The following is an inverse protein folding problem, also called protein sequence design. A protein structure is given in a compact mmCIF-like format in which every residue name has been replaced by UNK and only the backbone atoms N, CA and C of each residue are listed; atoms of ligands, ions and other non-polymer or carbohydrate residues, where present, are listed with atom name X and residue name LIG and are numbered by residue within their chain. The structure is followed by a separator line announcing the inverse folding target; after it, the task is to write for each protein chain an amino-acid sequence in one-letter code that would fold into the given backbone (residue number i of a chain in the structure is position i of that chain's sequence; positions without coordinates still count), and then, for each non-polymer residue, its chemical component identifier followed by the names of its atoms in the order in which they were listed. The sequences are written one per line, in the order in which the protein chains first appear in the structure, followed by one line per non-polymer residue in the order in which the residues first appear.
data_IF_406370979849
#
_entry.id   IF_406370979849
#
_cell.length_a   1.000
_cell.length_b   1.000
_cell.length_c   1.000
_cell.angle_alpha   90.00
_cell.angle_beta   90.00
_cell.angle_gamma   90.00
#
_symmetry.space_group_name_H-M   'P 1'
#
loop_
_entity.id
_entity.type
_entity.pdbx_description
1 polymer ?
#
# COMPACT_ATOMS: atom_id res chain seq x y z
N UNK A 1 29.61 -4.85 35.40
CA UNK A 1 30.25 -5.41 33.73
C UNK A 1 29.56 -4.03 33.31
N UNK A 2 28.69 -3.33 33.56
CA UNK A 2 29.70 -1.87 33.14
C UNK A 2 30.40 -1.41 31.69
N UNK A 3 29.45 -1.12 30.89
CA UNK A 3 29.94 0.70 30.38
C UNK A 3 30.88 0.85 29.23
N UNK A 4 31.11 1.09 28.72
CA UNK A 4 30.00 2.50 28.16
C UNK A 4 30.27 3.01 26.31
N UNK A 5 29.01 3.26 25.79
CA UNK A 5 29.21 4.81 25.45
C UNK A 5 30.26 5.84 24.38
N UNK A 6 29.50 6.17 23.03
CA UNK A 6 29.51 7.08 22.52
C UNK A 6 30.68 8.04 22.15
N UNK A 7 30.11 8.51 20.60
CA UNK A 7 30.61 10.12 20.18
C UNK A 7 31.75 10.50 20.24
N UNK A 8 32.18 11.05 18.63
CA UNK A 8 32.28 12.32 17.90
C UNK A 8 33.91 12.87 17.95
N UNK A 9 33.71 13.97 17.06
CA UNK A 9 34.71 14.52 16.62
C UNK A 9 36.38 14.46 15.69
N UNK A 10 36.81 14.78 14.62
CA UNK A 10 36.86 16.12 14.25
C UNK A 10 38.27 16.72 14.25
N UNK A 11 39.07 17.29 13.26
CA UNK A 11 40.16 17.95 13.53
C UNK A 11 41.47 16.96 12.54
N UNK A 12 41.75 17.67 11.55
CA UNK A 12 42.80 18.93 11.11
C UNK A 12 44.26 18.65 11.27
N UNK A 13 44.62 18.02 10.19
CA UNK A 13 46.00 17.75 10.06
C UNK A 13 46.64 18.94 9.97
N UNK A 14 47.98 19.27 11.22
CA UNK A 14 48.46 20.05 11.06
C UNK A 14 50.12 19.39 10.63
N UNK A 15 50.36 19.98 9.51
CA UNK A 15 51.54 19.79 8.98
C UNK A 15 52.44 21.04 9.05
N UNK A 16 53.35 20.70 10.38
CA UNK A 16 55.14 21.28 10.10
C UNK A 16 55.66 21.32 8.85
N UNK A 17 55.93 22.65 8.55
CA UNK A 17 56.61 22.97 7.41
C UNK A 17 58.11 24.09 7.77
N UNK A 18 59.31 23.75 8.05
CA UNK A 18 60.98 24.22 8.45
C UNK A 18 61.23 25.40 7.37
N UNK A 19 61.62 25.80 8.55
CA UNK A 19 62.52 27.67 8.34
C UNK A 19 63.29 27.28 7.38
N UNK A 20 63.34 27.89 6.01
CA UNK A 20 65.16 27.91 5.27
C UNK A 20 65.08 29.16 4.88
N UNK A 21 65.73 29.92 5.07
CA UNK A 21 66.23 31.41 5.50
C UNK A 21 66.73 31.67 3.80
N UNK A 22 66.20 32.25 2.81
CA UNK A 22 67.10 32.83 1.67
C UNK A 22 66.62 34.27 1.10
N UNK A 23 67.72 34.74 2.07
CA UNK A 23 67.89 36.61 1.47
C UNK A 23 67.79 36.93 0.48
N UNK A 24 66.57 37.29 -0.22
CA UNK A 24 66.73 38.13 -1.47
C UNK A 24 66.70 39.88 -1.48
N UNK A 25 67.37 40.22 -2.53
CA UNK A 25 67.80 41.48 -2.18
C UNK A 25 66.52 42.87 -2.37
N UNK A 26 66.28 43.49 -1.41
CA UNK A 26 65.00 44.77 -1.65
C UNK A 26 65.56 45.62 -2.66
N UNK A 27 65.29 45.70 -3.48
CA UNK A 27 65.37 46.46 -4.74
C UNK A 27 64.63 47.64 -4.31
N UNK A 28 64.69 48.50 -3.50
CA UNK A 28 64.00 49.72 -2.94
C UNK A 28 62.97 50.91 -4.28
N UNK A 29 62.02 50.47 -4.83
CA UNK A 29 61.58 51.28 -5.91
C UNK A 29 60.78 52.41 -4.94
N UNK A 30 60.96 53.38 -5.23
CA UNK A 30 60.41 54.79 -4.54
C UNK A 30 58.93 55.10 -4.97
N UNK A 31 58.12 55.04 -4.18
CA UNK A 31 56.64 55.49 -4.60
C UNK A 31 56.16 56.08 -5.17
N UNK A 32 56.00 56.00 -6.91
CA UNK A 32 55.56 56.83 -7.79
C UNK A 32 53.89 57.33 -6.80
N UNK A 33 54.24 58.70 -6.55
CA UNK A 33 53.07 59.08 -6.06
C UNK A 33 52.16 59.83 -7.24
N UNK A 34 50.92 58.64 -7.55
CA UNK A 34 49.59 58.90 -8.57
C UNK A 34 49.32 60.49 -8.41
N UNK A 35 49.14 61.04 -9.73
CA UNK A 35 48.53 62.48 -9.50
C UNK A 35 47.06 63.27 -8.08
N UNK A 36 46.97 64.09 -7.82
CA UNK A 36 45.79 63.99 -7.33
C UNK A 36 44.39 63.84 -7.56
N UNK A 37 43.17 62.82 -7.73
CA UNK A 37 42.40 62.55 -8.57
C UNK A 37 41.44 63.90 -8.83
N UNK A 38 41.16 64.35 -10.57
CA UNK A 38 40.69 65.20 -10.74
C UNK A 38 38.99 65.38 -9.94
N UNK A 39 38.77 66.52 -9.84
CA UNK A 39 37.45 66.29 -9.54
C UNK A 39 36.37 65.53 -10.47
N UNK A 40 36.48 64.96 -11.70
CA UNK A 40 35.82 64.70 -12.88
C UNK A 40 36.26 62.73 -12.27
N UNK A 41 37.22 62.82 -11.74
CA UNK A 41 37.55 61.50 -11.94
C UNK A 41 36.93 60.79 -10.11
N UNK A 42 36.40 61.40 -9.15
CA UNK A 42 35.51 61.56 -8.45
C UNK A 42 34.11 61.53 -8.37
N UNK A 43 33.76 62.61 -9.09
CA UNK A 43 32.08 61.97 -9.65
C UNK A 43 32.06 60.94 -10.18
N UNK A 44 32.89 60.21 -10.74
CA UNK A 44 32.40 59.05 -11.52
C UNK A 44 32.64 57.89 -10.64
N UNK A 45 33.70 57.97 -10.21
CA UNK A 45 33.72 57.10 -8.73
C UNK A 45 32.73 56.79 -7.77
N UNK A 46 31.84 57.98 -7.61
CA UNK A 46 30.74 58.30 -6.60
C UNK A 46 29.79 57.57 -6.69
N UNK A 47 29.44 57.55 -8.15
CA UNK A 47 28.41 57.81 -9.17
C UNK A 47 28.01 55.92 -9.66
N UNK A 48 29.70 55.35 -9.78
CA UNK A 48 29.55 54.34 -10.00
C UNK A 48 29.83 53.08 -8.33
N UNK A 49 30.20 53.84 -7.43
CA UNK A 49 29.88 53.25 -6.12
C UNK A 49 28.34 53.30 -5.37
N UNK A 50 27.49 54.54 -6.04
CA UNK A 50 26.16 54.59 -5.87
C UNK A 50 25.40 53.46 -6.84
N UNK A 51 25.55 53.23 -8.10
CA UNK A 51 24.95 52.19 -9.04
C UNK A 51 25.35 50.90 -8.24
N UNK A 52 26.38 50.42 -8.05
CA UNK A 52 26.82 49.40 -7.24
C UNK A 52 26.12 48.97 -5.98
N UNK A 53 25.43 49.76 -5.19
CA UNK A 53 24.72 50.06 -4.11
C UNK A 53 23.32 49.69 -4.18
N UNK A 54 22.70 50.28 -5.31
CA UNK A 54 21.39 49.98 -5.93
C UNK A 54 21.56 49.23 -6.55
N UNK A 55 22.23 48.57 -7.05
CA UNK A 55 22.22 46.64 -7.61
C UNK A 55 22.23 45.89 -6.70
N UNK A 56 23.54 46.14 -5.27
CA UNK A 56 23.45 45.38 -3.92
C UNK A 56 22.13 45.10 -3.58
N UNK A 57 21.24 46.44 -3.44
CA UNK A 57 19.53 46.63 -2.27
C UNK A 57 18.38 45.93 -3.57
N UNK A 58 19.13 45.68 -5.25
CA UNK A 58 17.85 44.93 -5.72
C UNK A 58 18.07 43.82 -5.44
N UNK A 59 19.33 42.96 -5.55
CA UNK A 59 20.08 42.02 -5.20
C UNK A 59 19.46 41.18 -4.10
N UNK A 60 19.56 42.17 -3.35
CA UNK A 60 19.22 41.78 -1.47
C UNK A 60 17.66 41.53 -1.43
N UNK A 61 17.00 42.52 -2.24
CA UNK A 61 15.21 42.13 -1.81
C UNK A 61 14.97 41.19 -3.38
N UNK A 62 15.73 40.52 -4.33
CA UNK A 62 15.25 39.76 -5.10
C UNK A 62 15.42 38.40 -4.19
N UNK A 63 16.78 38.39 -3.45
CA UNK A 63 16.93 37.16 -2.75
C UNK A 63 16.19 36.87 -1.94
N UNK A 64 15.47 38.57 -0.62
CA UNK A 64 14.51 38.27 0.38
C UNK A 64 13.22 37.49 -0.48
N UNK A 65 12.89 37.74 -1.62
CA UNK A 65 11.55 37.49 -2.26
C UNK A 65 11.59 35.87 -2.49
N UNK A 66 12.97 35.57 -2.83
CA UNK A 66 12.90 33.87 -3.21
C UNK A 66 13.14 33.29 -2.13
N UNK A 67 13.67 34.02 -1.02
CA UNK A 67 13.38 33.00 0.33
C UNK A 67 12.59 32.86 0.73
N UNK A 68 11.50 33.72 0.80
CA UNK A 68 10.25 33.70 1.00
C UNK A 68 8.69 32.55 0.27
N UNK A 69 9.54 32.94 -1.28
CA UNK A 69 8.44 31.29 -2.10
C UNK A 69 8.76 30.45 -1.71
N UNK A 70 10.19 30.22 -1.69
CA UNK A 70 10.93 28.93 -1.05
C UNK A 70 10.02 28.57 0.04
N UNK A 71 9.73 29.22 0.92
CA UNK A 71 9.46 28.38 2.44
C UNK A 71 7.73 28.55 2.37
N UNK A 72 7.30 29.34 1.61
CA UNK A 72 5.87 28.93 0.83
C UNK A 72 5.68 27.63 0.26
N UNK A 73 7.06 26.91 -0.48
CA UNK A 73 6.51 25.94 -1.68
C UNK A 73 6.64 25.05 -0.44
N UNK A 74 8.19 25.16 0.53
CA UNK A 74 8.41 24.16 1.41
C UNK A 74 6.92 23.56 2.20
N UNK A 75 6.32 25.10 2.57
CA UNK A 75 5.24 24.57 3.33
C UNK A 75 4.67 23.86 2.85
N UNK A 76 4.08 23.74 1.70
CA UNK A 76 3.31 23.25 0.94
C UNK A 76 3.57 21.69 0.37
N UNK A 77 4.94 21.83 0.48
CA UNK A 77 5.53 20.17 -0.14
C UNK A 77 5.09 19.43 1.17
N UNK A 78 4.94 19.79 2.59
CA UNK A 78 5.02 19.31 3.49
C UNK A 78 3.33 18.91 3.84
N UNK A 79 2.90 19.97 3.61
CA UNK A 79 1.49 19.76 4.41
C UNK A 79 1.21 18.02 3.20
N UNK A 80 1.37 18.44 1.57
CA UNK A 80 0.73 17.08 0.84
C UNK A 80 1.77 15.94 1.01
N UNK A 81 2.82 15.99 1.59
CA UNK A 81 3.27 14.91 2.33
C UNK A 81 2.71 14.54 3.26
N UNK A 82 2.12 15.07 4.53
CA UNK A 82 1.26 14.60 5.59
C UNK A 82 -0.11 14.26 4.71
N UNK A 83 -0.42 14.75 4.05
CA UNK A 83 -2.12 14.34 3.34
C UNK A 83 -1.69 13.27 2.85
N UNK A 84 -0.59 13.15 1.73
CA UNK A 84 -0.74 11.67 1.57
C UNK A 84 -0.18 10.85 2.03
N UNK A 85 0.40 10.98 3.66
CA UNK A 85 0.56 9.69 3.81
C UNK A 85 -0.01 9.38 5.15
N UNK A 86 -1.34 10.73 5.70
CA UNK A 86 -2.56 10.13 6.08
C UNK A 86 -3.72 9.31 4.99
N UNK A 87 -3.76 9.62 3.49
CA UNK A 87 -4.38 8.56 2.71
C UNK A 87 -3.85 7.23 2.77
N UNK A 88 -2.92 7.15 2.93
CA UNK A 88 -1.95 6.01 2.44
C UNK A 88 -2.35 4.95 3.91
N UNK A 89 -2.08 5.44 5.15
CA UNK A 89 -2.49 5.19 6.24
C UNK A 89 -3.53 5.10 6.80
N UNK A 90 -5.10 5.83 6.08
CA UNK A 90 -6.27 5.16 5.86
C UNK A 90 -6.44 3.83 4.80
N UNK A 91 -6.06 4.17 3.69
CA UNK A 91 -6.11 3.29 2.45
C UNK A 91 -5.67 1.89 3.27
N UNK A 92 -4.12 1.71 3.94
CA UNK A 92 -3.51 0.04 4.41
C UNK A 92 -4.79 -0.07 5.91
N UNK A 93 -5.67 0.95 5.83
CA UNK A 93 -6.45 0.44 7.62
C UNK A 93 -7.58 0.01 6.53
N UNK A 94 -8.48 0.32 5.77
CA UNK A 94 -9.32 -0.18 4.77
C UNK A 94 -9.17 -1.66 4.18
N UNK A 95 -8.08 -1.61 3.43
CA UNK A 95 -7.48 -2.78 3.10
C UNK A 95 -7.08 -4.02 4.28
N UNK A 96 -7.03 -3.80 5.35
CA UNK A 96 -6.68 -4.53 5.89
C UNK A 96 -8.45 -5.02 6.67
N UNK A 97 -9.79 -4.37 6.35
CA UNK A 97 -10.66 -4.27 6.74
C UNK A 97 -11.40 -5.33 5.86
N UNK A 98 -10.92 -4.95 4.94
CA UNK A 98 -11.39 -5.60 3.46
C UNK A 98 -10.93 -7.05 3.70
N UNK A 99 -9.79 -7.40 3.76
CA UNK A 99 -8.63 -8.26 3.73
C UNK A 99 -9.73 -9.72 4.79
N UNK A 100 -9.71 -8.88 6.37
CA UNK A 100 -10.56 -9.61 6.90
C UNK A 100 -11.56 -10.27 6.65
N UNK A 101 -12.20 -9.45 6.50
CA UNK A 101 -13.45 -9.42 5.93
C UNK A 101 -13.77 -10.42 4.44
N UNK A 102 -12.94 -10.54 3.60
CA UNK A 102 -12.96 -11.33 3.26
C UNK A 102 -12.23 -12.89 3.19
N UNK A 103 -11.46 -13.22 4.03
CA UNK A 103 -11.09 -14.53 5.03
C UNK A 103 -12.50 -14.97 5.74
N UNK A 104 -12.75 -13.99 6.48
CA UNK A 104 -14.30 -14.69 7.16
C UNK A 104 -15.09 -15.30 5.60
N UNK A 105 -15.38 -14.37 4.83
CA UNK A 105 -16.31 -14.48 3.66
C UNK A 105 -15.51 -16.56 2.75
N UNK A 106 -14.14 -16.31 2.64
CA UNK A 106 -13.55 -17.45 1.90
C UNK A 106 -13.60 -18.65 3.33
N UNK A 107 -13.68 -18.70 4.58
CA UNK A 107 -14.00 -19.23 5.60
C UNK A 107 -15.35 -20.29 5.46
N UNK A 108 -16.46 -19.43 5.49
CA UNK A 108 -17.75 -19.53 5.30
C UNK A 108 -17.87 -20.04 4.03
N UNK A 109 -17.55 -20.10 2.81
CA UNK A 109 -17.74 -20.72 1.85
C UNK A 109 -17.23 -22.45 1.48
N UNK A 110 -16.23 -22.08 2.25
CA UNK A 110 -15.08 -23.48 2.54
C UNK A 110 -15.99 -24.28 3.39
N UNK A 111 -16.48 -24.00 4.03
CA UNK A 111 -17.51 -24.57 5.26
C UNK A 111 -18.45 -24.88 4.73
N UNK A 112 -19.54 -24.39 3.68
CA UNK A 112 -20.58 -24.55 2.92
C UNK A 112 -20.29 -25.43 1.99
N UNK A 113 -19.01 -25.12 1.07
CA UNK A 113 -19.16 -26.64 0.15
C UNK A 113 -18.76 -27.68 0.99
N UNK A 114 -17.99 -28.28 1.88
CA UNK A 114 -17.45 -29.15 2.85
C UNK A 114 -19.13 -29.74 3.19
N UNK A 115 -19.87 -29.08 3.61
CA UNK A 115 -21.24 -29.83 3.53
C UNK A 115 -21.88 -30.01 2.35
N UNK A 116 -21.98 -29.41 1.55
CA UNK A 116 -22.56 -29.49 0.21
C UNK A 116 -21.90 -30.10 -0.35
N UNK A 117 -20.32 -31.42 -0.13
CA UNK A 117 -19.84 -32.46 -0.70
C UNK A 117 -20.55 -33.54 -0.32
N UNK A 118 -20.28 -32.94 1.57
CA UNK A 118 -20.85 -34.45 2.52
C UNK A 118 -22.34 -34.85 1.80
N UNK A 119 -23.21 -34.06 1.30
CA UNK A 119 -24.37 -34.20 1.33
C UNK A 119 -24.59 -34.69 0.00
N UNK A 120 -24.08 -34.58 -0.64
CA UNK A 120 -23.85 -35.33 -3.18
C UNK A 120 -23.65 -36.21 -2.18
N UNK A 121 -22.03 -36.82 -1.56
CA UNK A 121 -21.92 -38.19 -1.15
C UNK A 121 -23.04 -38.75 -0.57
N UNK A 122 -23.78 -38.45 0.58
CA UNK A 122 -25.00 -39.14 0.98
C UNK A 122 -25.87 -39.57 -0.10
N UNK A 123 -26.61 -38.60 -0.88
CA UNK A 123 -27.38 -38.62 -1.96
C UNK A 123 -27.13 -39.68 -3.07
N UNK A 124 -25.49 -39.75 -3.06
CA UNK A 124 -25.46 -40.29 -4.24
C UNK A 124 -25.47 -42.02 -3.99
N UNK A 125 -25.28 -42.42 -2.45
CA UNK A 125 -24.87 -43.88 -2.13
C UNK A 125 -26.53 -43.87 -2.12
N UNK A 126 -27.34 -43.11 -1.69
CA UNK A 126 -28.76 -43.42 -1.44
C UNK A 126 -29.43 -44.15 -2.73
N UNK A 127 -28.79 -42.96 -3.70
CA UNK A 127 -29.67 -43.73 -5.29
C UNK A 127 -28.90 -44.60 -5.64
N UNK A 128 -27.57 -44.75 -5.76
CA UNK A 128 -27.29 -46.35 -6.24
C UNK A 128 -27.71 -47.11 -5.23
N UNK A 129 -28.46 -47.34 -3.88
CA UNK A 129 -28.71 -48.53 -3.49
C UNK A 129 -30.07 -48.40 -4.03
N UNK A 130 -30.94 -47.56 -4.05
CA UNK A 130 -32.43 -47.71 -4.86
C UNK A 130 -32.50 -47.83 -5.82
N UNK A 131 -31.44 -47.53 -6.87
CA UNK A 131 -31.41 -48.15 -8.38
C UNK A 131 -30.78 -49.64 -8.24
N UNK A 132 -29.76 -50.00 -7.13
CA UNK A 132 -29.42 -51.66 -7.09
C UNK A 132 -30.39 -52.56 -6.87
N UNK A 133 -31.19 -51.69 -6.30
CA UNK A 133 -32.73 -52.59 -5.62
C UNK A 133 -33.70 -52.80 -6.61
N UNK A 134 -34.07 -51.49 -7.60
CA UNK A 134 -34.85 -51.42 -8.74
C UNK A 134 -34.28 -52.40 -9.49
N UNK A 135 -32.81 -52.58 -10.52
CA UNK A 135 -32.05 -53.69 -10.74
C UNK A 135 -32.25 -55.04 -10.65
N UNK A 136 -31.61 -55.13 -9.20
CA UNK A 136 -31.58 -56.30 -9.10
C UNK A 136 -32.56 -56.65 -8.01
N UNK A 137 -34.29 -57.05 -7.92
CA UNK A 137 -35.14 -57.38 -7.00
C UNK A 137 -34.31 -58.52 -6.45
N UNK A 138 -34.50 -58.78 -5.05
CA UNK A 138 -34.01 -60.19 -4.76
C UNK A 138 -34.80 -61.25 -5.43
N UNK A 139 -34.07 -62.19 -5.46
CA UNK A 139 -34.65 -63.43 -6.44
C UNK A 139 -35.80 -64.35 -5.80
N UNK A 140 -36.79 -63.82 -6.40
CA UNK A 140 -38.32 -64.74 -5.85
C UNK A 140 -38.35 -66.09 -5.90
N UNK A 141 -37.39 -66.81 -4.86
CA UNK A 141 -37.46 -67.97 -5.10
C UNK A 141 -38.84 -68.65 -4.39
N UNK A 142 -39.71 -68.67 -5.11
CA UNK A 142 -41.27 -69.32 -4.68
C UNK A 142 -42.34 -68.96 -3.67
N UNK A 143 -43.03 -68.80 -4.00
CA UNK A 143 -43.91 -67.28 -3.05
C UNK A 143 -45.51 -68.22 -2.12
N UNK A 144 -45.18 -67.33 -1.34
CA UNK A 144 -46.30 -67.76 -0.16
C UNK A 144 -46.65 -66.35 0.06
N UNK A 145 -48.13 -65.98 0.65
CA UNK A 145 -48.76 -64.98 0.80
C UNK A 145 -48.69 -63.74 1.80
N UNK A 146 -47.60 -64.55 2.40
CA UNK A 146 -46.95 -63.43 3.58
C UNK A 146 -45.88 -62.40 2.74
N UNK A 147 -45.30 -62.81 1.85
CA UNK A 147 -44.28 -61.94 0.92
C UNK A 147 -44.52 -60.89 -0.04
N UNK A 148 -45.95 -61.15 -0.67
CA UNK A 148 -46.56 -60.04 -0.91
C UNK A 148 -46.88 -58.78 -0.04
N UNK A 149 -47.13 -59.05 1.37
CA UNK A 149 -47.35 -57.71 1.98
C UNK A 149 -46.20 -57.23 2.49
N UNK A 150 -44.89 -58.29 2.86
CA UNK A 150 -43.80 -57.87 2.87
C UNK A 150 -43.58 -56.36 1.54
N UNK A 151 -44.03 -56.96 0.88
CA UNK A 151 -43.20 -56.26 -0.48
C UNK A 151 -44.41 -54.32 -0.35
N UNK A 152 -45.57 -54.91 -0.01
CA UNK A 152 -46.51 -53.34 0.27
C UNK A 152 -45.96 -52.87 1.92
N UNK A 153 -45.60 -53.69 2.95
CA UNK A 153 -44.88 -52.64 3.51
C UNK A 153 -43.86 -51.95 3.28
N UNK A 154 -42.87 -52.44 2.52
CA UNK A 154 -41.27 -51.92 2.01
C UNK A 154 -42.05 -50.57 0.86
N UNK A 155 -42.60 -51.01 0.55
CA UNK A 155 -43.30 -49.63 -0.29
C UNK A 155 -44.02 -48.40 0.37
N UNK A 156 -44.54 -48.98 1.70
CA UNK A 156 -45.89 -48.22 2.65
C UNK A 156 -43.98 -47.22 2.83
N UNK A 157 -43.00 -48.30 3.52
CA UNK A 157 -41.97 -47.33 4.31
C UNK A 157 -41.50 -46.77 3.23
N UNK A 158 -41.24 -47.17 2.13
CA UNK A 158 -40.31 -45.88 1.01
C UNK A 158 -41.55 -44.68 0.67
N UNK A 159 -43.16 -44.60 0.66
CA UNK A 159 -43.77 -43.54 0.59
C UNK A 159 -43.75 -42.91 1.71
N UNK A 160 -43.38 -42.96 3.37
CA UNK A 160 -43.23 -42.41 4.26
C UNK A 160 -42.03 -41.87 4.24
N UNK A 161 -40.87 -42.26 3.31
CA UNK A 161 -39.65 -41.52 3.20
C UNK A 161 -39.71 -39.93 2.75
N UNK A 162 -40.15 -40.35 1.49
CA UNK A 162 -40.62 -39.38 0.56
C UNK A 162 -40.50 -37.74 0.94
N UNK A 163 -41.50 -37.28 1.86
CA UNK A 163 -41.75 -36.14 2.32
C UNK A 163 -40.36 -35.78 3.35
N UNK A 164 -39.42 -36.70 3.97
CA UNK A 164 -38.38 -36.31 4.52
C UNK A 164 -37.23 -35.85 3.50
N UNK A 165 -37.10 -36.83 2.24
CA UNK A 165 -36.35 -36.37 1.23
C UNK A 165 -36.99 -35.10 0.17
N UNK A 166 -38.10 -35.02 -0.08
CA UNK A 166 -38.80 -33.55 0.03
C UNK A 166 -37.91 -32.09 0.54
N UNK A 167 -38.06 -32.46 1.79
CA UNK A 167 -37.64 -31.64 2.61
C UNK A 167 -35.67 -31.23 2.47
N UNK A 168 -35.22 -32.30 2.24
CA UNK A 168 -33.99 -32.61 1.79
C UNK A 168 -33.34 -31.32 0.84
N UNK A 169 -34.56 -31.82 -0.15
CA UNK A 169 -33.67 -31.22 -1.19
C UNK A 169 -34.29 -29.87 -1.34
N UNK A 170 -35.78 -29.19 -0.62
CA UNK A 170 -35.26 -28.05 -0.37
C UNK A 170 -34.22 -26.98 0.25
N UNK A 171 -33.95 -27.36 1.59
CA UNK A 171 -32.63 -27.41 1.82
C UNK A 171 -31.47 -27.45 1.75
N UNK A 172 -31.69 -28.14 -0.03
CA UNK A 172 -30.29 -28.08 -0.59
C UNK A 172 -30.28 -26.68 -1.60
N UNK A 173 -31.61 -26.73 -2.38
CA UNK A 173 -31.86 -25.32 -2.77
C UNK A 173 -31.48 -24.02 -1.94
N UNK A 174 -31.86 -24.02 -0.83
CA UNK A 174 -31.38 -22.84 -0.11
C UNK A 174 -30.05 -22.58 0.10
N UNK A 175 -29.17 -23.68 0.54
CA UNK A 175 -27.96 -23.91 0.58
C UNK A 175 -26.85 -23.68 -0.49
N UNK A 176 -27.49 -23.63 -1.75
CA UNK A 176 -26.71 -23.89 -3.18
C UNK A 176 -26.88 -22.44 -3.74
N UNK A 177 -28.22 -21.62 -2.69
CA UNK A 177 -28.36 -20.21 -3.27
C UNK A 177 -27.53 -19.43 -2.05
N UNK A 178 -27.29 -20.11 -0.92
CA UNK A 178 -25.90 -19.26 0.22
C UNK A 178 -25.03 -19.33 -0.80
N UNK A 179 -24.78 -20.64 -0.88
CA UNK A 179 -22.99 -19.91 -1.70
C UNK A 179 -23.03 -19.59 -3.26
N UNK A 180 -23.53 -19.59 -3.95
CA UNK A 180 -23.69 -18.23 -4.50
C UNK A 180 -23.90 -17.18 -4.25
N UNK A 181 -24.84 -16.88 -3.30
CA UNK A 181 -24.27 -15.47 -2.41
C UNK A 181 -23.35 -15.23 -1.91
N UNK A 182 -22.70 -16.30 -1.18
CA UNK A 182 -21.07 -15.86 -0.33
C UNK A 182 -20.10 -16.20 -1.77
N UNK A 183 -20.25 -16.70 -2.57
CA UNK A 183 -19.29 -16.82 -4.26
C UNK A 183 -19.21 -15.39 -4.46
N UNK A 184 -20.71 -14.49 -4.67
CA UNK A 184 -20.91 -13.10 -5.22
C UNK A 184 -19.87 -12.03 -4.77
N UNK A 185 -20.64 -12.69 -3.35
CA UNK A 185 -19.57 -11.63 -1.95
C UNK A 185 -18.24 -11.00 -2.10
N UNK A 186 -17.81 -12.48 -2.05
CA UNK A 186 -16.49 -12.93 -2.35
C UNK A 186 -15.64 -12.31 -3.35
N UNK A 187 -16.47 -12.26 -4.59
CA UNK A 187 -16.02 -11.24 -6.09
C UNK A 187 -15.78 -9.59 -5.46
N UNK A 188 -17.05 -9.67 -5.12
CA UNK A 188 -17.42 -7.91 -5.25
C UNK A 188 -16.35 -7.86 -4.09
N UNK A 189 -16.16 -8.14 -2.99
CA UNK A 189 -14.99 -7.50 -1.71
C UNK A 189 -13.39 -7.98 -2.32
N UNK A 190 -13.26 -8.79 -3.31
CA UNK A 190 -12.13 -9.43 -3.81
C UNK A 190 -11.66 -8.11 -5.25
N UNK A 191 -12.76 -7.23 -5.73
CA UNK A 191 -13.24 -6.42 -6.63
C UNK A 191 -12.86 -5.07 -6.36
N UNK A 192 -13.43 -5.08 -4.55
CA UNK A 192 -12.85 -3.52 -3.56
C UNK A 192 -11.44 -3.77 -3.27
N UNK A 193 -11.01 -4.84 -3.24
CA UNK A 193 -9.53 -5.00 -2.45
C UNK A 193 -8.87 -4.41 -3.60
N UNK A 194 -8.86 -4.59 -5.24
CA UNK A 194 -8.16 -4.75 -6.35
C UNK A 194 -7.80 -2.88 -6.10
N UNK A 195 -8.95 -2.12 -5.97
CA UNK A 195 -9.83 -0.92 -6.05
C UNK A 195 -8.79 -0.09 -5.25
N UNK A 196 -9.04 -0.74 -4.31
CA UNK A 196 -8.07 -0.54 -2.23
C UNK A 196 -6.13 -0.58 -2.83
N UNK A 197 -5.86 -1.69 -3.59
CA UNK A 197 -4.34 -1.89 -3.76
C UNK A 197 -3.55 -0.81 -4.81
N UNK A 198 -4.97 -0.54 -6.14
CA UNK A 198 -4.59 0.68 -7.18
C UNK A 198 -4.60 1.88 -6.39
N UNK A 199 -5.48 2.28 -5.19
CA UNK A 199 -5.52 3.45 -4.81
C UNK A 199 -4.24 3.62 -3.70
N UNK A 200 -3.40 2.75 -3.51
CA UNK A 200 -2.76 2.44 -2.19
C UNK A 200 -1.28 3.11 -3.11
N UNK A 201 -1.07 2.11 -4.53
CA UNK A 201 0.19 2.31 -5.23
C UNK A 201 0.44 3.60 -5.76
N UNK A 202 -0.63 4.24 -6.22
CA UNK A 202 -0.84 5.38 -6.78
C UNK A 202 -0.82 7.00 -5.89
N UNK A 203 -1.18 6.36 -4.42
CA UNK A 203 -0.57 7.41 -3.66
C UNK A 203 0.82 7.03 -3.02
N UNK A 204 1.21 5.65 -3.34
CA UNK A 204 2.74 5.68 -2.76
C UNK A 204 3.60 6.16 -4.03
N UNK A 205 3.29 5.97 -5.21
CA UNK A 205 3.81 6.86 -6.39
C UNK A 205 3.93 8.31 -6.11
N UNK A 206 3.18 9.05 -5.41
CA UNK A 206 2.81 10.61 -5.37
C UNK A 206 3.82 10.80 -4.47
N UNK A 207 3.52 9.82 -2.98
CA UNK A 207 4.58 10.11 -1.99
C UNK A 207 6.29 10.25 -2.55
N UNK A 208 6.28 9.24 -3.68
CA UNK A 208 7.90 9.09 -3.90
C UNK A 208 7.89 10.37 -4.67
N UNK A 209 7.29 11.07 -5.53
CA UNK A 209 7.66 12.26 -6.42
C UNK A 209 7.48 13.28 -5.43
N UNK A 210 6.64 13.70 -4.44
CA UNK A 210 6.74 14.64 -3.54
C UNK A 210 8.08 14.32 -2.64
N UNK A 211 8.56 13.26 -2.26
CA UNK A 211 9.96 13.11 -1.44
C UNK A 211 10.85 13.72 -2.77
N UNK A 212 11.00 13.53 -3.57
CA UNK A 212 11.99 13.86 -4.60
C UNK A 212 12.26 15.13 -4.54
N UNK A 213 10.93 15.76 -4.90
CA UNK A 213 10.81 17.80 -5.14
C UNK A 213 11.46 17.87 -3.60
N UNK A 214 10.91 17.74 -2.43
CA UNK A 214 11.43 18.11 -1.25
C UNK A 214 13.05 17.78 -1.30
N UNK A 215 13.71 16.87 -1.89
CA UNK A 215 15.01 16.69 -1.66
C UNK A 215 15.29 17.86 -2.63
N UNK A 216 14.94 17.89 -4.05
CA UNK A 216 15.45 19.24 -5.14
C UNK A 216 15.71 20.76 -4.41
N UNK A 217 14.53 20.61 -3.80
CA UNK A 217 14.64 22.23 -2.54
C UNK A 217 15.36 22.13 -1.61
N UNK A 218 15.47 21.07 -0.92
CA UNK A 218 17.40 21.10 -0.39
C UNK A 218 18.28 21.50 -0.78
N UNK A 219 18.46 20.52 -1.74
CA UNK A 219 19.99 20.79 -2.76
C UNK A 219 19.95 22.12 -3.57
N UNK A 220 19.39 22.82 -4.07
CA UNK A 220 18.95 23.99 -4.50
C UNK A 220 19.11 24.92 -3.30
#
# INVERSE_FOLDING_TARGET
MTTGRARAAAGSVIAMVAIAAASSVARSQAPRTSPPPSPSDAASVLDARRSELENTEKRAQSLESDVKSLDVERRKINERLVETAALIQSSEARMSSIEARLGELEAQEKLLRGSLNQRHGQIAKLLSALLRMGRNPPPVMITQREDALRMVRSAMLLAAAFPELRGQALALVDRLNEIVRVTTDVRTESDRLRAETQRLSDARTRLAGLMETKKQTISE
#
